data_IF_048922023585
#
_entry.id   IF_048922023585
#
_cell.length_a   1.000
_cell.length_b   1.000
_cell.length_c   1.000
_cell.angle_alpha   90.00
_cell.angle_beta   90.00
_cell.angle_gamma   90.00
#
_symmetry.space_group_name_H-M   'P 1'
#
loop_
_entity.id
_entity.type
_entity.pdbx_description
1 polymer ?
#
# COMPACT_ATOMS: atom_id res chain seq x y z
N UNK A 1 -8.07 -9.33 3.21
CA UNK A 1 -7.40 -8.15 2.45
C UNK A 1 -5.80 -8.71 1.52
N UNK A 2 -5.72 -8.10 0.61
CA UNK A 2 -4.85 -8.90 -0.52
C UNK A 2 -3.74 -7.37 -0.87
N UNK A 3 -2.70 -7.99 -0.34
CA UNK A 3 -1.25 -7.26 -0.48
C UNK A 3 -0.63 -6.78 -1.83
N UNK A 4 -0.90 -7.60 -2.48
CA UNK A 4 -0.11 -8.61 -4.09
C UNK A 4 -0.59 -7.17 -4.75
N UNK A 5 -1.08 -6.33 -4.85
CA UNK A 5 -1.34 -4.89 -5.66
C UNK A 5 -0.05 -3.91 -5.17
N UNK A 6 -0.27 -3.83 -3.32
CA UNK A 6 0.76 -2.91 -3.28
C UNK A 6 2.06 -3.61 -2.66
N UNK A 7 2.56 -4.52 -2.98
CA UNK A 7 3.64 -5.17 -2.64
C UNK A 7 3.71 -6.40 -2.86
N UNK A 8 5.09 -7.01 -3.23
CA UNK A 8 5.25 -8.53 -3.13
C UNK A 8 6.24 -8.89 -1.98
N UNK A 9 6.42 -10.38 -2.69
CA UNK A 9 7.95 -10.87 -1.77
C UNK A 9 8.47 -11.67 -2.78
N UNK A 10 9.97 -12.07 -2.29
CA UNK A 10 10.35 -12.91 -3.16
C UNK A 10 10.50 -13.91 -3.32
N UNK A 11 9.00 -14.94 -2.29
CA UNK A 11 8.73 -16.10 -2.37
C UNK A 11 7.29 -16.30 -3.45
N UNK A 12 7.10 -14.78 -4.02
CA UNK A 12 5.60 -15.09 -4.92
C UNK A 12 6.15 -14.56 -6.51
N UNK A 13 6.90 -13.58 -6.24
CA UNK A 13 7.41 -12.65 -7.33
C UNK A 13 8.46 -13.66 -7.90
N UNK A 14 9.34 -14.56 -7.51
CA UNK A 14 10.29 -14.55 -8.24
C UNK A 14 10.27 -15.99 -8.68
N UNK A 15 9.12 -17.03 -8.38
CA UNK A 15 8.55 -18.34 -8.62
C UNK A 15 7.89 -17.72 -10.02
N UNK A 16 7.26 -16.82 -9.67
CA UNK A 16 6.22 -16.27 -10.90
C UNK A 16 6.64 -15.45 -12.07
N UNK A 17 7.99 -15.08 -11.83
CA UNK A 17 9.01 -14.64 -13.44
C UNK A 17 9.66 -15.82 -13.96
N UNK A 18 9.93 -16.67 -13.21
CA UNK A 18 10.77 -17.63 -13.55
C UNK A 18 9.83 -18.93 -14.80
N UNK A 19 8.53 -18.90 -14.05
CA UNK A 19 7.46 -19.81 -14.30
C UNK A 19 6.96 -18.95 -15.78
N UNK A 20 6.90 -17.84 -15.92
CA UNK A 20 6.56 -17.17 -17.05
C UNK A 20 8.03 -16.87 -18.04
N UNK A 21 9.29 -17.09 -17.58
CA UNK A 21 9.91 -16.79 -18.54
C UNK A 21 10.62 -15.24 -18.75
N UNK A 22 10.38 -14.63 -17.49
CA UNK A 22 10.64 -12.90 -17.23
C UNK A 22 11.89 -12.77 -16.53
N UNK A 23 12.51 -13.42 -16.86
CA UNK A 23 14.08 -13.49 -15.83
C UNK A 23 14.64 -11.95 -15.27
N UNK A 24 14.17 -11.13 -16.83
CA UNK A 24 14.82 -9.63 -16.45
C UNK A 24 13.70 -8.86 -16.05
N UNK A 25 12.57 -9.38 -15.71
CA UNK A 25 11.78 -8.26 -14.71
C UNK A 25 11.89 -8.06 -13.60
N UNK A 26 11.99 -6.86 -13.21
CA UNK A 26 12.04 -6.19 -12.19
C UNK A 26 10.69 -5.68 -11.07
N UNK A 27 10.66 -5.68 -10.05
CA UNK A 27 9.53 -5.01 -8.94
C UNK A 27 9.39 -3.52 -9.06
N UNK A 28 9.24 -3.04 -10.27
CA UNK A 28 9.30 -1.27 -10.17
C UNK A 28 9.06 -1.12 -11.50
N UNK A 29 7.97 -0.10 -11.00
CA UNK A 29 6.72 0.55 -12.04
C UNK A 29 7.01 1.74 -12.67
N UNK A 30 8.39 2.47 -12.08
CA UNK A 30 8.56 3.12 -13.50
C UNK A 30 9.23 2.55 -14.61
N UNK A 31 10.20 1.31 -14.46
CA UNK A 31 10.77 1.04 -15.73
C UNK A 31 9.53 0.83 -16.68
N UNK A 32 9.68 1.79 -17.63
CA UNK A 32 8.43 1.49 -19.10
C UNK A 32 8.39 0.08 -19.60
N UNK A 33 7.18 0.08 -20.68
CA UNK A 33 7.20 -0.34 -21.71
C UNK A 33 7.11 -2.28 -21.16
N UNK A 34 7.90 -3.08 -21.70
CA UNK A 34 7.82 -4.74 -21.31
C UNK A 34 7.62 -4.63 -20.19
N UNK A 35 8.33 -4.19 -19.12
CA UNK A 35 8.48 -3.95 -17.68
C UNK A 35 7.49 -4.03 -16.80
N UNK A 36 7.07 -2.63 -17.07
CA UNK A 36 5.55 -2.33 -16.74
C UNK A 36 4.51 -3.13 -17.08
N UNK A 37 4.43 -4.16 -18.36
CA UNK A 37 3.40 -4.62 -18.64
C UNK A 37 3.24 -6.36 -17.94
N UNK A 38 4.45 -6.63 -17.92
CA UNK A 38 4.82 -7.61 -16.89
C UNK A 38 4.25 -7.75 -15.72
N UNK A 39 4.23 -6.39 -14.64
CA UNK A 39 4.17 -6.03 -13.62
C UNK A 39 2.32 -5.88 -13.49
N UNK A 40 1.69 -5.28 -14.78
CA UNK A 40 0.13 -5.40 -15.08
C UNK A 40 -0.04 -6.55 -14.84
N UNK A 41 0.35 -7.67 -15.71
CA UNK A 41 0.00 -9.28 -16.06
C UNK A 41 0.04 -9.90 -14.65
N UNK A 42 1.16 -9.43 -13.81
CA UNK A 42 1.28 -10.20 -12.36
C UNK A 42 -0.08 -9.39 -11.62
N UNK A 43 -0.43 -8.79 -11.56
CA UNK A 43 -1.43 -7.86 -10.39
C UNK A 43 -2.89 -8.46 -11.28
N UNK A 44 -2.95 -8.80 -12.45
CA UNK A 44 -4.30 -9.31 -13.33
C UNK A 44 -4.13 -10.65 -13.03
N UNK A 45 -3.33 -11.21 -13.09
CA UNK A 45 -3.73 -12.80 -12.54
C UNK A 45 -3.74 -13.27 -10.72
N UNK A 46 -3.27 -11.99 -10.10
CA UNK A 46 -3.07 -12.14 -8.72
C UNK A 46 -4.99 -11.94 -8.59
N UNK A 47 -5.55 -10.71 -8.92
CA UNK A 47 -6.60 -10.85 -9.27
C UNK A 47 -7.61 -11.69 -9.18
N UNK A 48 -7.50 -12.18 -10.57
CA UNK A 48 -7.81 -13.35 -10.83
C UNK A 48 -8.15 -14.66 -10.31
N UNK A 49 -7.02 -14.71 -9.27
CA UNK A 49 -6.81 -16.24 -8.10
C UNK A 49 -7.75 -15.91 -7.26
N UNK A 50 -8.53 -14.70 -6.66
CA UNK A 50 -8.63 -14.25 -5.63
C UNK A 50 -10.45 -14.13 -6.16
N UNK A 51 -10.94 -14.08 -7.66
CA UNK A 51 -12.07 -13.81 -7.76
C UNK A 51 -13.10 -14.04 -7.22
N UNK A 52 -13.16 -15.00 -6.74
CA UNK A 52 -14.48 -15.93 -6.16
C UNK A 52 -14.55 -15.51 -4.33
N UNK A 53 -13.39 -15.14 -4.16
CA UNK A 53 -13.69 -14.26 -2.73
C UNK A 53 -13.81 -12.69 -2.48
N UNK A 54 -14.54 -12.85 -1.27
CA UNK A 54 -14.52 -11.13 -1.00
C UNK A 54 -13.11 -11.04 -0.53
N UNK A 55 -12.76 -9.81 -1.35
CA UNK A 55 -11.63 -9.08 -0.94
C UNK A 55 -11.10 -7.78 -1.18
N UNK A 56 -11.17 -7.58 0.15
CA UNK A 56 -10.27 -5.52 0.04
C UNK A 56 -8.96 -5.61 -0.48
N UNK A 57 -9.14 -5.15 -1.43
CA UNK A 57 -7.86 -4.52 -2.31
C UNK A 57 -6.78 -3.29 -1.53
N UNK A 58 -5.58 -3.64 -1.36
CA UNK A 58 -4.64 -2.24 -1.21
C UNK A 58 -4.06 -2.17 -2.48
N UNK A 59 -4.45 -0.82 -2.62
CA UNK A 59 -3.70 -0.50 -3.89
C UNK A 59 -2.81 1.04 -3.53
N UNK A 60 -1.75 1.02 -4.42
CA UNK A 60 -0.47 1.59 -4.48
C UNK A 60 0.51 0.65 -4.64
N UNK A 61 1.68 0.78 -4.58
CA UNK A 61 3.44 0.04 -4.43
C UNK A 61 4.12 0.08 -3.57
N UNK A 62 4.70 -0.57 -3.25
CA UNK A 62 5.92 -0.23 -2.73
C UNK A 62 6.63 -1.58 -3.05
N UNK A 63 8.17 -1.57 -2.69
CA UNK A 63 9.22 -1.94 -2.46
C UNK A 63 9.25 -3.93 -2.50
N UNK A 64 9.62 -4.60 -2.64
CA UNK A 64 9.44 -6.19 -1.95
C UNK A 64 10.13 -6.78 -0.81
N UNK A 65 9.31 -7.15 -0.05
CA UNK A 65 9.91 -7.70 1.34
C UNK A 65 9.73 -5.99 1.93
N UNK A 66 8.73 -5.26 1.64
CA UNK A 66 8.48 -3.79 2.63
C UNK A 66 9.41 -2.64 2.34
N UNK A 67 10.46 -2.86 1.73
CA UNK A 67 11.45 -2.12 1.48
C UNK A 67 10.52 -0.78 1.22
N UNK A 68 10.92 0.27 0.99
CA UNK A 68 10.50 1.83 0.69
C UNK A 68 10.55 1.83 -1.13
N UNK A 69 9.56 2.52 -1.23
CA UNK A 69 8.97 2.57 -2.77
C UNK A 69 10.20 3.53 -3.94
N UNK A 70 10.70 2.72 -4.33
CA UNK A 70 12.43 3.25 -5.36
C UNK A 70 11.03 3.55 -6.76
N UNK A 71 12.31 4.39 -7.28
CA UNK A 71 12.19 4.76 -8.62
C UNK A 71 13.72 5.28 -8.95
N UNK A 72 13.95 4.43 -10.59
CA UNK A 72 14.48 4.70 -11.59
C UNK A 72 14.58 6.55 -11.83
N UNK A 73 15.42 6.79 -12.34
CA UNK A 73 16.08 7.35 -13.59
C UNK A 73 16.16 9.46 -12.22
N UNK A 74 16.09 9.23 -11.11
CA UNK A 74 16.21 10.64 -10.54
C UNK A 74 17.58 11.02 -10.23
N UNK A 75 18.51 10.43 -11.29
CA UNK A 75 19.69 11.61 -11.04
C UNK A 75 20.00 12.63 -11.33
N UNK A 76 20.48 13.89 -10.27
CA UNK A 76 20.49 14.93 -10.56
C UNK A 76 19.31 15.68 -10.54
N UNK A 77 18.17 15.16 -10.05
CA UNK A 77 17.05 15.60 -9.66
C UNK A 77 17.02 16.68 -8.47
N UNK A 78 16.20 17.41 -7.74
CA UNK A 78 16.29 18.11 -6.51
C UNK A 78 15.35 17.10 -6.04
N UNK A 79 15.15 17.37 -4.37
CA UNK A 79 14.29 16.86 -3.58
C UNK A 79 13.33 17.12 -3.89
N UNK A 80 12.46 18.02 -4.65
CA UNK A 80 11.26 18.54 -4.59
C UNK A 80 10.71 17.84 -6.00
N UNK A 81 11.79 17.93 -7.13
CA UNK A 81 11.39 17.17 -8.34
C UNK A 81 11.55 15.33 -8.32
N UNK A 82 12.10 15.10 -7.33
CA UNK A 82 11.91 13.65 -7.26
C UNK A 82 10.31 13.12 -6.22
N UNK A 83 10.03 14.34 -5.04
CA UNK A 83 8.97 14.01 -4.90
C UNK A 83 7.68 13.90 -5.93
N UNK A 84 7.30 15.22 -6.62
CA UNK A 84 7.01 15.07 -7.78
C UNK A 84 6.69 14.04 -8.49
N UNK A 85 8.02 13.38 -8.85
CA UNK A 85 7.51 12.70 -9.78
C UNK A 85 7.45 11.35 -9.27
N UNK A 86 7.66 10.93 -8.06
CA UNK A 86 6.80 9.82 -7.22
C UNK A 86 5.57 9.71 -6.84
N UNK A 87 5.24 11.38 -6.79
CA UNK A 87 3.43 11.27 -6.76
C UNK A 87 3.21 11.12 -8.06
N UNK A 88 3.36 11.37 -9.28
CA UNK A 88 3.03 11.56 -10.25
C UNK A 88 2.90 9.78 -10.70
N UNK A 89 3.62 9.12 -10.10
CA UNK A 89 4.27 7.41 -10.61
C UNK A 89 2.85 7.00 -9.62
N UNK A 90 3.19 7.11 -8.71
CA UNK A 90 2.06 6.08 -7.64
C UNK A 90 0.86 6.37 -8.11
N UNK A 91 0.25 8.06 -8.74
CA UNK A 91 -1.11 8.16 -8.80
C UNK A 91 -1.69 7.37 -10.47
N UNK A 92 -0.53 7.31 -11.06
CA UNK A 92 -0.50 6.09 -12.12
C UNK A 92 -0.51 4.57 -11.70
N UNK A 93 0.16 4.38 -10.92
CA UNK A 93 -0.10 2.96 -10.51
C UNK A 93 -1.47 2.61 -9.79
N UNK A 94 -1.91 3.44 -8.43
CA UNK A 94 -3.59 3.57 -8.45
C UNK A 94 -4.59 3.12 -9.64
N UNK A 95 -3.92 4.11 -10.23
CA UNK A 95 -5.17 4.45 -11.44
C UNK A 95 -5.26 3.03 -13.16
N UNK A 96 -4.27 2.66 -13.06
CA UNK A 96 -4.13 1.15 -13.01
C UNK A 96 -4.33 0.05 -12.82
N UNK A 97 -3.86 -0.15 -11.32
CA UNK A 97 -4.41 -1.26 -10.47
C UNK A 97 -6.11 -0.87 -10.67
N UNK A 98 -6.46 0.07 -10.39
CA UNK A 98 -8.17 0.33 -10.80
C UNK A 98 -8.81 -0.11 -11.81
N UNK A 99 -8.01 0.29 -12.73
CA UNK A 99 -8.57 -0.77 -14.03
C UNK A 99 -8.43 -1.97 -13.71
N UNK A 100 -7.56 -2.62 -13.89
CA UNK A 100 -7.20 -3.86 -13.69
C UNK A 100 -8.16 -4.91 -12.92
N UNK A 101 -8.61 -4.04 -11.31
CA UNK A 101 -9.62 -4.87 -10.58
C UNK A 101 -11.08 -4.40 -11.13
N UNK A 102 -11.62 -3.46 -12.44
CA UNK A 102 -12.40 -3.43 -12.84
C UNK A 102 -13.09 -4.45 -13.82
N UNK A 103 -11.69 -4.28 -14.63
CA UNK A 103 -11.69 -5.52 -15.60
C UNK A 103 -11.68 -6.83 -15.70
N UNK A 104 -11.13 -7.12 -14.50
CA UNK A 104 -10.79 -8.59 -14.21
C UNK A 104 -12.78 -9.08 -13.45
N UNK A 105 -12.23 -8.25 -12.38
CA UNK A 105 -13.74 -8.56 -11.21
C UNK A 105 -14.87 -8.06 -11.91
N UNK A 106 -15.00 -7.33 -12.62
CA UNK A 106 -16.39 -6.68 -13.63
C UNK A 106 -17.60 -6.36 -12.45
N UNK A 107 -17.36 -6.26 -11.42
CA UNK A 107 -18.11 -5.83 -9.85
C UNK A 107 -16.90 -4.63 -9.18
N UNK A 108 -17.94 -3.97 -8.44
CA UNK A 108 -17.19 -3.04 -7.51
C UNK A 108 -16.81 -3.77 -6.57
N UNK A 109 -15.65 -3.77 -5.90
CA UNK A 109 -14.93 -4.14 -4.56
C UNK A 109 -14.28 -3.21 -3.78
N UNK A 110 -14.23 -3.33 -2.43
CA UNK A 110 -13.53 -2.22 -1.57
C UNK A 110 -11.67 -2.44 -1.76
N UNK A 111 -11.79 -0.69 -1.97
CA UNK A 111 -10.46 -0.62 -2.15
C UNK A 111 -9.81 0.48 -0.95
N UNK A 112 -8.72 0.15 -0.55
CA UNK A 112 -7.69 0.61 0.69
C UNK A 112 -7.28 1.53 -0.02
N UNK A 113 -6.38 2.17 0.50
CA UNK A 113 -4.90 3.07 0.43
C UNK A 113 -4.82 3.69 1.77
N UNK A 114 -3.06 2.55 2.26
CA UNK A 114 -2.36 3.30 3.30
C UNK A 114 -1.51 4.03 3.24
N UNK A 115 -1.28 5.31 4.13
CA UNK A 115 -0.44 6.11 3.93
C UNK A 115 0.67 5.68 5.19
N UNK A 116 1.46 5.27 4.65
CA UNK A 116 2.09 4.54 5.63
C UNK A 116 3.83 5.16 5.30
N UNK A 117 4.51 4.78 6.36
CA UNK A 117 6.30 5.56 6.28
C UNK A 117 6.16 6.22 5.11
N UNK A 118 7.44 6.40 3.99
CA UNK A 118 7.61 7.08 3.34
C UNK A 118 5.81 7.38 2.23
N UNK A 119 5.12 6.21 2.28
CA UNK A 119 4.21 6.94 1.64
C UNK A 119 3.38 8.35 1.84
N UNK A 120 3.24 8.10 3.41
CA UNK A 120 2.35 9.03 4.02
C UNK A 120 2.60 10.50 3.92
N UNK A 121 4.39 10.55 3.71
CA UNK A 121 4.56 11.72 3.23
C UNK A 121 4.60 12.36 2.10
N UNK A 122 4.68 11.40 1.15
CA UNK A 122 4.04 11.65 -0.55
C UNK A 122 2.25 11.81 -0.49
N UNK A 123 1.61 11.37 0.37
CA UNK A 123 0.04 11.79 0.22
C UNK A 123 0.16 13.48 1.18
N UNK A 124 0.94 13.33 2.52
CA UNK A 124 0.63 14.82 2.89
C UNK A 124 1.44 16.06 1.74
N UNK A 125 2.03 15.83 0.47
CA UNK A 125 2.82 16.32 -0.45
C UNK A 125 1.81 16.68 -1.16
N UNK A 126 0.88 16.19 -1.49
CA UNK A 126 -0.13 16.37 -2.70
C UNK A 126 -0.27 14.71 -3.79
N UNK A 127 -0.32 13.72 -3.08
CA UNK A 127 -0.47 12.60 -3.49
C UNK A 127 -2.31 12.50 -3.65
N UNK A 128 -3.38 12.58 -4.21
CA UNK A 128 -4.47 11.95 -4.83
C UNK A 128 -4.97 11.35 -4.83
N UNK A 129 -5.83 10.75 -3.41
CA UNK A 129 -6.19 9.18 -3.83
C UNK A 129 -7.84 9.46 -4.14
N UNK A 130 -8.04 8.50 -5.07
CA UNK A 130 -9.90 8.55 -5.70
C UNK A 130 -10.53 8.43 -3.87
N UNK A 131 -11.43 9.15 -4.21
CA UNK A 131 -12.23 9.05 -3.14
C UNK A 131 -13.45 8.28 -2.67
N UNK A 132 -13.24 7.73 -3.48
CA UNK A 132 -14.48 5.27 -3.18
C UNK A 132 -13.25 5.06 -2.64
N UNK A 133 -11.68 5.39 -2.51
CA UNK A 133 -10.85 4.37 -1.57
C UNK A 133 -11.07 4.60 0.28
N UNK A 134 -11.06 3.98 0.55
CA UNK A 134 -10.84 4.04 2.39
C UNK A 134 -9.22 4.11 2.16
N UNK A 135 -9.07 5.20 3.45
CA UNK A 135 -7.83 6.06 4.10
C UNK A 135 -7.24 4.91 4.78
N UNK A 136 -6.28 4.49 5.51
CA UNK A 136 -5.88 3.25 6.49
C UNK A 136 -5.30 3.69 6.90
N UNK A 137 -5.10 4.60 8.61
CA UNK A 137 -4.56 4.97 9.08
C UNK A 137 -3.35 4.05 10.41
N UNK A 138 -2.38 4.35 10.44
CA UNK A 138 -1.44 3.26 11.33
C UNK A 138 -1.10 3.96 12.45
N UNK A 139 -1.25 3.07 13.44
CA UNK A 139 -0.34 3.37 14.76
C UNK A 139 1.24 2.90 14.73
N UNK A 140 2.01 3.94 15.53
CA UNK A 140 3.17 4.20 15.86
C UNK A 140 3.60 2.75 16.73
N UNK A 141 5.21 2.31 16.87
CA UNK A 141 5.87 1.00 17.56
C UNK A 141 5.11 1.06 18.90
N UNK A 142 3.99 2.35 19.76
CA UNK A 142 4.18 2.18 21.09
C UNK A 142 2.67 2.59 21.11
N UNK A 143 1.62 2.16 20.18
CA UNK A 143 0.56 1.93 19.95
C UNK A 143 -0.19 3.24 19.89
N UNK A 144 0.36 4.20 19.66
CA UNK A 144 -0.42 5.50 19.63
C UNK A 144 -0.84 5.83 17.84
N UNK A 145 -2.20 6.48 17.54
CA UNK A 145 -2.57 6.83 16.46
C UNK A 145 -1.69 8.38 16.46
N UNK A 146 -0.93 8.70 15.40
CA UNK A 146 -0.14 9.99 14.88
C UNK A 146 -1.05 10.37 14.28
N UNK A 147 -1.74 9.90 13.51
CA UNK A 147 -2.36 11.10 12.49
C UNK A 147 -4.25 10.28 12.40
N UNK A 148 -4.98 11.35 12.46
CA UNK A 148 -6.10 11.22 12.16
C UNK A 148 -6.72 11.99 11.11
N UNK A 149 -7.83 11.48 10.38
CA UNK A 149 -8.17 12.55 8.81
C UNK A 149 -8.56 13.49 9.42
N UNK A 150 -8.56 14.65 8.16
CA UNK A 150 -8.86 15.87 8.65
C UNK A 150 -10.15 15.78 8.05
N UNK A 151 -10.41 17.23 7.96
CA UNK A 151 -12.20 17.48 8.00
C UNK A 151 -12.42 17.07 6.47
N UNK A 152 -11.09 17.46 5.46
CA UNK A 152 -11.82 17.16 4.44
C UNK A 152 -11.44 15.51 3.95
N UNK A 153 -10.81 14.86 4.77
CA UNK A 153 -10.63 13.60 4.62
C UNK A 153 -11.85 12.55 5.64
N UNK A 154 -12.15 13.36 6.12
CA UNK A 154 -13.76 12.67 6.91
C UNK A 154 -14.84 12.69 6.52
N UNK A 155 -15.17 13.83 5.15
CA UNK A 155 -16.35 13.79 4.33
C UNK A 155 -15.98 12.46 3.31
N UNK A 156 -15.06 11.88 2.84
CA UNK A 156 -14.93 11.01 2.07
C UNK A 156 -15.56 9.66 1.61
N UNK A 157 -16.19 9.46 0.26
CA UNK A 157 -17.05 8.23 0.32
C UNK A 157 -16.62 6.85 0.53
N UNK A 158 -15.24 7.03 0.79
CA UNK A 158 -13.96 5.24 1.10
C UNK A 158 -14.32 5.52 2.29
N UNK A 159 -14.38 6.43 2.76
CA UNK A 159 -14.37 6.94 4.72
C UNK A 159 -12.57 6.33 4.84
N UNK A 160 -12.76 6.08 6.40
CA UNK A 160 -11.68 5.71 6.90
C UNK A 160 -11.49 4.50 7.57
N UNK A 161 -10.62 4.38 7.84
CA UNK A 161 -9.96 3.09 8.70
C UNK A 161 -8.81 3.20 9.70
N UNK A 162 -8.60 2.07 10.38
CA UNK A 162 -7.38 1.74 11.16
C UNK A 162 -6.51 0.48 10.90
N UNK A 163 -5.31 0.97 10.78
CA UNK A 163 -4.56 -0.47 10.88
C UNK A 163 -3.56 -0.33 12.28
N UNK A 164 -3.79 -1.14 13.12
CA UNK A 164 -4.13 -1.33 14.72
C UNK A 164 -2.93 -2.55 14.46
N UNK A 165 -1.56 -1.75 15.24
CA UNK A 165 -0.49 -3.17 15.33
C UNK A 165 -0.69 -3.64 16.37
N UNK A 166 -1.07 -4.67 16.90
CA UNK A 166 -1.15 -5.13 18.14
C UNK A 166 0.43 -5.71 18.91
N UNK A 167 1.27 -6.26 17.67
CA UNK A 167 2.91 -6.03 18.22
C UNK A 167 3.74 -5.83 17.00
N UNK A 168 5.31 -5.65 17.26
CA UNK A 168 5.91 -5.19 15.86
C UNK A 168 7.32 -6.51 16.50
N UNK A 169 7.68 -6.62 15.19
CA UNK A 169 8.73 -7.50 15.07
C UNK A 169 9.64 -6.69 14.65
N UNK A 170 10.65 -7.38 15.52
CA UNK A 170 12.20 -6.56 15.18
C UNK A 170 12.64 -7.15 14.15
N UNK A 171 14.01 -6.88 13.63
CA UNK A 171 14.44 -7.64 12.77
C UNK A 171 15.29 -9.25 13.61
N UNK A 172 15.69 -10.24 12.61
CA UNK A 172 16.19 -11.37 12.97
C UNK A 172 17.67 -11.28 14.01
N UNK A 173 18.10 -10.36 14.04
CA UNK A 173 19.55 -9.29 14.12
C UNK A 173 18.73 -8.99 15.93
N UNK A 174 17.64 -8.60 16.03
CA UNK A 174 17.42 -8.22 17.64
C UNK A 174 16.10 -9.25 17.86
N UNK A 175 15.87 -9.26 19.16
CA UNK A 175 15.12 -10.36 19.89
C UNK A 175 13.83 -10.04 19.35
N UNK A 176 13.04 -11.18 18.75
CA UNK A 176 11.85 -10.95 18.51
C UNK A 176 11.13 -10.70 19.59
N UNK A 177 9.61 -9.63 19.47
CA UNK A 177 9.09 -9.78 20.34
C UNK A 177 7.29 -9.93 20.07
N UNK A 178 7.22 -11.25 20.73
CA UNK A 178 5.72 -11.90 20.03
C UNK A 178 4.23 -11.12 20.82
N UNK A 179 4.76 -10.61 21.70
CA UNK A 179 4.04 -10.07 23.01
C UNK A 179 4.06 -8.79 22.70
N UNK A 180 2.15 -8.19 22.37
CA UNK A 180 2.18 -6.82 22.77
C UNK A 180 2.34 -6.36 23.90
N UNK A 181 3.11 -5.64 24.10
CA UNK A 181 3.02 -4.52 25.74
C UNK A 181 2.39 -3.69 25.70
N UNK A 182 1.73 -2.93 24.75
CA UNK A 182 0.74 -2.02 24.82
C UNK A 182 -0.55 -2.30 26.14
N UNK A 183 -0.58 -1.75 26.94
CA UNK A 183 -1.71 -1.90 27.97
C UNK A 183 -3.31 -1.99 26.89
N UNK A 184 -4.11 -2.86 27.66
CA UNK A 184 -5.24 -2.90 26.45
C UNK A 184 -6.36 -1.79 26.88
N UNK A 185 -6.04 -0.96 28.17
CA UNK A 185 -6.28 0.52 28.18
C UNK A 185 -6.48 1.41 27.64
N UNK A 186 -4.49 1.13 27.27
CA UNK A 186 -4.42 2.15 26.10
C UNK A 186 -4.85 2.28 24.65
N UNK A 187 -4.75 0.49 24.25
CA UNK A 187 -5.48 0.38 22.85
C UNK A 187 -6.99 0.55 22.51
N UNK A 188 -7.51 0.63 23.51
CA UNK A 188 -9.19 0.83 24.10
C UNK A 188 -9.12 2.27 23.65
N UNK A 189 -8.37 3.02 24.23
CA UNK A 189 -8.51 4.37 24.46
C UNK A 189 -8.11 5.23 22.90
N UNK A 190 -6.95 4.52 22.40
CA UNK A 190 -6.94 4.93 20.91
C UNK A 190 -7.37 4.57 19.71
N UNK A 191 -8.57 3.34 19.67
CA UNK A 191 -9.47 3.06 18.95
C UNK A 191 -10.60 3.71 19.42
N UNK A 192 -11.18 3.84 20.72
CA UNK A 192 -12.19 4.18 20.77
C UNK A 192 -11.94 6.71 20.01
N UNK A 193 -10.83 6.91 20.75
CA UNK A 193 -10.77 8.12 19.68
C UNK A 193 -10.95 7.94 18.33
N UNK A 194 -10.40 7.10 17.76
CA UNK A 194 -10.50 6.84 16.39
C UNK A 194 -11.89 6.51 15.94
N UNK A 195 -12.50 5.81 16.61
CA UNK A 195 -14.16 5.54 16.42
C UNK A 195 -14.97 7.14 16.67
N UNK A 196 -14.68 7.61 17.91
CA UNK A 196 -15.15 8.85 17.85
C UNK A 196 -15.19 10.20 16.80
N UNK A 197 -14.14 10.16 15.83
CA UNK A 197 -13.29 10.93 14.97
C UNK A 197 -13.89 10.53 13.51
N UNK A 198 -14.07 9.27 13.10
CA UNK A 198 -14.49 8.65 12.24
C UNK A 198 -15.87 8.82 11.69
#
# INVERSE_FOLDING_TARGET
HCDMLMRSNNREWNPWIRKKGYTDAVYDYSIEGRNRDILKEYWRESVEQNRDFEVCYTLGMRGIHDSGFETKNLEGKTAEEIRAAKVALLEKIIADQREILRDTLGRDTMMTFIPYKEVLELYDNGLEIPEDMTLVWANDNYGYIRRYPSEKEKGRRGGNGIYYHNSYWAPPSMSYVFLCSIPLAHTRNELQKAWDIY
#
